data_IF_629873207055
#
_entry.id   IF_629873207055
#
_cell.length_a   1.000
_cell.length_b   1.000
_cell.length_c   1.000
_cell.angle_alpha   90.00
_cell.angle_beta   90.00
_cell.angle_gamma   90.00
#
_symmetry.space_group_name_H-M   'P 1'
#
loop_
_entity.id
_entity.type
_entity.pdbx_description
1 polymer ?
#
# COMPACT_ATOMS: atom_id res chain seq x y z
N UNK A 1 -20.39 15.79 10.04
CA UNK A 1 -19.91 16.84 9.23
C UNK A 1 -20.82 16.48 7.46
N UNK A 2 -21.60 17.49 6.69
CA UNK A 2 -21.85 17.16 5.64
C UNK A 2 -21.19 17.02 4.23
N UNK A 3 -21.78 16.50 3.60
CA UNK A 3 -21.52 16.28 2.38
C UNK A 3 -20.35 17.07 1.36
N UNK A 4 -19.54 16.52 0.63
CA UNK A 4 -19.74 17.06 -0.81
C UNK A 4 -19.83 15.84 -1.95
N UNK A 5 -20.96 15.60 -2.58
CA UNK A 5 -20.38 14.82 -4.07
C UNK A 5 -21.43 15.69 -4.94
N UNK A 6 -20.37 16.29 -5.95
CA UNK A 6 -20.95 17.45 -6.89
C UNK A 6 -21.39 16.64 -8.06
N UNK A 7 -22.51 16.45 -8.66
CA UNK A 7 -23.27 16.26 -9.73
C UNK A 7 -22.38 16.55 -11.15
N UNK A 8 -22.06 15.59 -12.20
CA UNK A 8 -23.56 15.05 -13.30
C UNK A 8 -22.51 13.80 -14.16
N UNK A 9 -23.65 12.83 -14.21
CA UNK A 9 -24.75 13.23 -14.69
C UNK A 9 -25.58 11.79 -15.05
N UNK A 10 -27.11 11.80 -14.93
CA UNK A 10 -27.93 11.04 -15.24
C UNK A 10 -27.86 9.35 -14.71
N UNK A 11 -27.66 9.19 -13.62
CA UNK A 11 -28.17 7.59 -13.46
C UNK A 11 -29.53 7.04 -12.46
N UNK A 12 -30.67 7.03 -12.90
CA UNK A 12 -31.54 5.95 -11.98
C UNK A 12 -31.19 5.55 -11.37
N UNK A 13 -31.09 5.53 -9.79
CA UNK A 13 -30.40 4.46 -8.77
C UNK A 13 -31.47 3.30 -8.29
N UNK A 14 -31.78 2.22 -8.94
CA UNK A 14 -32.90 0.98 -8.04
C UNK A 14 -31.55 0.89 -7.18
N UNK A 15 -32.47 0.61 -5.58
CA UNK A 15 -31.53 0.28 -3.95
C UNK A 15 -32.01 -1.34 -4.35
N UNK A 16 -30.60 -2.39 -4.63
CA UNK A 16 -31.55 -3.34 -3.68
C UNK A 16 -31.36 -3.73 -2.45
N UNK A 17 -32.98 -4.08 -1.92
CA UNK A 17 -32.92 -4.02 -0.78
C UNK A 17 -32.17 -5.25 -0.05
N UNK A 18 -31.60 -4.69 1.52
CA UNK A 18 -30.44 -5.57 2.01
C UNK A 18 -31.74 -6.79 2.16
N UNK A 19 -31.54 -8.01 2.32
CA UNK A 19 -31.60 -9.49 2.56
C UNK A 19 -31.69 -10.70 1.41
N UNK A 20 -31.24 -10.23 -0.46
CA UNK A 20 -31.70 -10.94 -1.21
C UNK A 20 -30.27 -11.98 -1.60
N UNK A 21 -29.17 -12.48 -0.69
CA UNK A 21 -28.07 -13.28 -1.28
C UNK A 21 -28.22 -14.37 -0.15
N UNK A 22 -29.28 -14.82 -0.46
CA UNK A 22 -29.59 -16.55 0.02
C UNK A 22 -30.64 -17.16 -0.92
N UNK A 23 -30.13 -17.74 -2.11
CA UNK A 23 -30.68 -18.45 -2.86
C UNK A 23 -31.41 -17.40 -3.53
N UNK A 24 -30.82 -16.91 -4.94
CA UNK A 24 -31.57 -16.74 -6.24
C UNK A 24 -32.03 -18.30 -6.74
N UNK A 25 -32.88 -18.85 -6.25
CA UNK A 25 -33.44 -19.89 -6.78
C UNK A 25 -34.16 -19.25 -7.45
N UNK A 26 -34.10 -19.01 -8.80
CA UNK A 26 -35.57 -18.65 -9.50
C UNK A 26 -36.58 -17.61 -9.66
N UNK A 27 -36.43 -16.47 -10.78
CA UNK A 27 -37.08 -15.56 -11.10
C UNK A 27 -36.74 -14.18 -10.37
N UNK A 28 -36.93 -13.14 -11.03
CA UNK A 28 -36.46 -11.58 -10.93
C UNK A 28 -35.35 -10.86 -10.46
N UNK A 29 -34.40 -11.67 -10.98
CA UNK A 29 -33.09 -10.59 -11.26
C UNK A 29 -34.08 -9.44 -12.49
N UNK A 30 -34.76 -8.60 -11.87
CA UNK A 30 -35.16 -7.67 -12.81
C UNK A 30 -34.56 -6.51 -14.13
N UNK A 31 -34.64 -6.32 -15.51
CA UNK A 31 -34.71 -6.45 -16.68
C UNK A 31 -33.39 -4.81 -16.77
N UNK A 32 -32.78 -4.95 -15.74
CA UNK A 32 -31.68 -4.16 -15.48
C UNK A 32 -30.52 -4.29 -16.44
N UNK A 33 -29.87 -3.52 -17.50
CA UNK A 33 -29.24 -3.72 -18.75
C UNK A 33 -27.70 -3.00 -18.26
N UNK A 34 -28.47 -2.12 -15.99
CA UNK A 34 -27.37 -1.87 -15.72
C UNK A 34 -27.00 -2.13 -14.17
N UNK A 35 -25.83 -2.14 -13.49
CA UNK A 35 -26.08 -2.43 -11.72
C UNK A 35 -24.49 -2.24 -11.62
N UNK A 36 -24.64 -1.21 -10.37
CA UNK A 36 -23.82 -0.72 -9.13
C UNK A 36 -24.10 -2.11 -8.51
N UNK A 37 -22.80 -2.20 -7.83
CA UNK A 37 -22.36 -3.32 -6.76
C UNK A 37 -21.84 -2.47 -5.65
N UNK A 38 -22.92 -2.58 -4.23
CA UNK A 38 -22.96 -1.87 -3.35
C UNK A 38 -21.41 -2.61 -2.47
N UNK A 39 -20.71 -1.88 -1.73
CA UNK A 39 -19.15 -3.00 -1.21
C UNK A 39 -19.61 -3.89 -0.47
N UNK A 40 -21.27 -4.23 0.23
CA UNK A 40 -21.40 -5.04 1.00
C UNK A 40 -21.23 -6.39 0.74
N UNK A 41 -21.58 -6.36 -0.58
CA UNK A 41 -21.72 -7.56 -1.49
C UNK A 41 -20.73 -8.51 -2.30
N UNK A 42 -19.89 -7.65 -2.53
CA UNK A 42 -18.36 -8.11 -3.81
C UNK A 42 -17.24 -8.74 -2.73
N UNK A 43 -17.04 -8.15 -1.54
CA UNK A 43 -16.09 -8.55 -0.61
C UNK A 43 -17.06 -9.14 0.71
N UNK A 44 -16.66 -10.48 0.81
CA UNK A 44 -17.23 -10.85 2.41
C UNK A 44 -16.18 -11.13 3.17
N UNK A 45 -16.01 -10.39 4.44
CA UNK A 45 -15.17 -10.90 5.40
C UNK A 45 -14.92 -12.35 5.51
N UNK A 46 -14.12 -13.04 4.83
CA UNK A 46 -13.57 -14.23 5.44
C UNK A 46 -13.37 -15.02 7.17
N UNK A 47 -14.16 -15.52 7.39
CA UNK A 47 -13.91 -15.99 8.65
C UNK A 47 -13.01 -16.91 9.50
N UNK A 48 -12.02 -16.44 8.90
CA UNK A 48 -10.55 -17.07 10.07
C UNK A 48 -9.67 -16.04 9.38
N UNK A 49 -9.15 -15.46 10.89
CA UNK A 49 -7.99 -14.66 10.64
C UNK A 49 -7.44 -13.86 9.22
N UNK A 50 -7.64 -12.37 9.06
CA UNK A 50 -7.72 -11.30 8.26
C UNK A 50 -8.68 -11.14 7.47
N UNK A 51 -9.09 -9.42 7.58
CA UNK A 51 -10.28 -9.12 6.69
C UNK A 51 -9.31 -9.30 5.21
N UNK A 52 -10.44 -9.93 3.88
CA UNK A 52 -9.57 -10.00 3.06
C UNK A 52 -10.83 -9.61 1.53
N UNK A 53 -10.46 -7.79 1.70
CA UNK A 53 -11.36 -7.86 0.50
C UNK A 53 -11.23 -7.69 -0.77
N UNK A 54 -11.50 -9.04 -1.10
CA UNK A 54 -11.11 -10.07 -2.30
C UNK A 54 -13.04 -9.79 -2.96
N UNK A 55 -12.53 -9.95 -3.91
CA UNK A 55 -14.36 -9.99 -4.75
C UNK A 55 -14.51 -11.40 -5.01
N UNK A 56 -15.72 -11.98 -4.69
CA UNK A 56 -15.96 -13.44 -4.57
C UNK A 56 -15.86 -13.73 -5.86
N UNK A 57 -15.45 -15.15 -6.45
CA UNK A 57 -15.52 -15.89 -7.18
C UNK A 57 -17.06 -15.99 -8.36
N UNK A 58 -17.82 -15.86 -9.33
CA UNK A 58 -19.02 -16.13 -9.68
C UNK A 58 -19.82 -15.04 -8.87
N UNK A 59 -19.68 -14.00 -8.62
CA UNK A 59 -20.57 -12.86 -7.67
C UNK A 59 -21.50 -12.32 -8.87
N UNK A 60 -21.48 -12.74 -10.09
CA UNK A 60 -22.40 -12.46 -10.83
C UNK A 60 -22.72 -13.32 -12.04
N UNK A 61 -22.74 -14.34 -11.56
CA UNK A 61 -22.97 -15.91 -12.45
C UNK A 61 -24.75 -15.63 -12.78
N UNK A 62 -24.90 -15.98 -13.90
CA UNK A 62 -26.70 -15.90 -13.98
C UNK A 62 -26.96 -14.45 -15.08
N UNK A 63 -25.99 -13.46 -14.69
CA UNK A 63 -26.41 -11.96 -14.99
C UNK A 63 -26.03 -12.23 -16.42
N UNK A 64 -26.39 -13.00 -17.18
CA UNK A 64 -25.34 -13.14 -18.86
C UNK A 64 -26.12 -11.97 -19.29
N UNK A 65 -27.27 -11.33 -19.32
CA UNK A 65 -28.04 -9.55 -20.08
C UNK A 65 -27.36 -8.70 -19.65
N UNK A 66 -26.33 -8.39 -18.23
CA UNK A 66 -26.32 -7.36 -18.06
C UNK A 66 -24.96 -6.58 -19.38
N UNK A 67 -25.45 -5.62 -19.50
CA UNK A 67 -24.30 -4.64 -20.28
C UNK A 67 -23.48 -3.59 -19.84
N UNK A 68 -23.71 -3.32 -18.37
CA UNK A 68 -23.11 -2.21 -17.91
C UNK A 68 -22.83 -2.40 -16.41
N UNK A 69 -21.61 -2.51 -15.74
CA UNK A 69 -21.21 -3.17 -14.39
C UNK A 69 -20.26 -1.67 -13.58
N UNK A 70 -20.64 -1.18 -12.84
CA UNK A 70 -19.91 -0.12 -12.18
C UNK A 70 -19.27 -0.83 -10.30
N UNK A 71 -18.59 -1.42 -10.49
CA UNK A 71 -17.59 -1.49 -9.39
C UNK A 71 -16.39 -0.60 -9.10
N UNK A 72 -17.02 0.65 -9.20
CA UNK A 72 -15.98 1.72 -8.33
C UNK A 72 -15.90 1.86 -7.40
N UNK A 73 -14.87 2.60 -6.59
CA UNK A 73 -14.86 3.37 -4.63
C UNK A 73 -15.52 1.64 -4.11
N UNK A 74 -15.13 0.52 -4.48
CA UNK A 74 -14.94 -0.43 -3.44
C UNK A 74 -14.22 -1.14 -2.81
N UNK A 75 -12.82 -0.44 -2.34
CA UNK A 75 -11.48 -0.97 -1.98
C UNK A 75 -11.49 -2.28 -2.58
N UNK A 76 -11.67 -3.05 -3.60
CA UNK A 76 -11.13 -4.13 -4.31
C UNK A 76 -9.94 -4.22 -4.52
N UNK A 77 -9.12 -4.58 -3.78
CA UNK A 77 -7.09 -5.13 -3.74
C UNK A 77 -6.75 -6.23 -4.41
N UNK A 78 -8.00 -7.09 -5.08
CA UNK A 78 -7.37 -8.17 -5.84
C UNK A 78 -8.90 -8.69 -6.96
N UNK A 79 -8.66 -8.64 -8.14
CA UNK A 79 -9.86 -9.52 -8.74
C UNK A 79 -8.98 -10.95 -9.20
N UNK A 80 -9.91 -11.80 -9.51
CA UNK A 80 -9.42 -13.05 -9.63
C UNK A 80 -10.62 -13.25 -11.68
N UNK A 81 -9.84 -14.22 -11.99
CA UNK A 81 -11.04 -14.25 -13.49
C UNK A 81 -12.11 -14.72 -13.91
N UNK A 82 -12.89 -15.63 -12.09
CA UNK A 82 -13.90 -15.85 -12.05
C UNK A 82 -14.61 -15.11 -11.88
N UNK A 83 -14.65 -13.99 -10.90
CA UNK A 83 -15.59 -12.83 -11.08
C UNK A 83 -16.51 -12.82 -12.40
N UNK A 84 -15.90 -12.83 -13.29
CA UNK A 84 -16.63 -12.40 -14.44
C UNK A 84 -17.28 -13.17 -15.40
N UNK A 85 -17.41 -14.39 -14.97
CA UNK A 85 -17.31 -15.77 -15.42
C UNK A 85 -19.14 -15.62 -15.54
N UNK A 86 -19.49 -15.40 -17.11
CA UNK A 86 -21.02 -15.60 -17.73
C UNK A 86 -21.94 -13.90 -18.00
N UNK A 87 -20.90 -13.35 -18.01
CA UNK A 87 -20.73 -11.82 -18.31
C UNK A 87 -20.91 -11.55 -20.04
N UNK A 88 -20.73 -12.39 -20.58
CA UNK A 88 -20.51 -12.37 -21.89
C UNK A 88 -21.10 -11.05 -22.81
N UNK A 89 -22.33 -10.62 -22.34
CA UNK A 89 -22.97 -9.55 -22.65
C UNK A 89 -22.79 -8.02 -22.51
N UNK A 90 -21.10 -8.24 -21.65
CA UNK A 90 -21.13 -6.90 -20.20
C UNK A 90 -20.08 -5.58 -21.44
N UNK A 91 -20.60 -4.65 -22.00
CA UNK A 91 -20.23 -3.69 -22.79
C UNK A 91 -19.72 -2.09 -22.20
N UNK A 92 -19.65 -2.00 -20.74
CA UNK A 92 -19.21 -1.08 -20.47
C UNK A 92 -18.68 -1.71 -18.32
N UNK A 93 -17.70 -1.84 -18.38
CA UNK A 93 -16.70 -2.45 -16.94
C UNK A 93 -16.28 -1.10 -15.81
N UNK A 94 -16.28 -0.19 -14.84
CA UNK A 94 -15.93 0.74 -14.42
C UNK A 94 -15.56 -0.26 -12.44
N UNK A 95 -14.17 -0.06 -12.67
CA UNK A 95 -13.12 -0.80 -12.22
C UNK A 95 -12.28 0.59 -11.08
N UNK A 96 -12.34 2.04 -11.37
CA UNK A 96 -11.79 3.39 -11.12
C UNK A 96 -12.27 3.42 -9.31
N UNK A 97 -11.38 3.67 -8.51
CA UNK A 97 -11.21 3.97 -7.33
C UNK A 97 -10.85 3.07 -6.41
N UNK A 98 -10.48 2.07 -6.92
CA UNK A 98 -9.92 0.86 -5.81
C UNK A 98 -8.55 0.85 -5.52
N UNK A 99 -8.52 -0.25 -4.58
CA UNK A 99 -6.93 -0.32 -4.20
C UNK A 99 -5.89 -1.06 -4.48
N UNK A 100 -6.22 -1.83 -5.89
CA UNK A 100 -5.51 -2.25 -6.44
C UNK A 100 -4.26 -1.44 -7.41
N UNK A 101 -2.92 -2.53 -7.23
CA UNK A 101 -1.89 -2.08 -7.46
C UNK A 101 -1.67 -2.58 -9.33
N UNK A 102 -2.21 -3.76 -9.64
CA UNK A 102 -2.05 -4.41 -11.10
C UNK A 102 -3.23 -5.20 -11.05
N UNK A 103 -3.30 -5.73 -12.25
CA UNK A 103 -4.44 -6.87 -12.88
C UNK A 103 -4.18 -8.15 -13.20
N UNK A 104 -4.48 -9.14 -12.92
CA UNK A 104 -3.53 -10.21 -13.40
C UNK A 104 -4.31 -10.54 -14.55
N UNK A 105 -3.39 -11.29 -15.50
CA UNK A 105 -3.15 -12.11 -16.98
C UNK A 105 -4.41 -12.73 -16.98
N UNK A 106 -5.58 -12.15 -18.08
CA UNK A 106 -6.81 -13.41 -18.43
C UNK A 106 -7.46 -12.75 -17.64
N UNK A 107 -7.74 -11.74 -17.17
CA UNK A 107 -9.00 -11.28 -15.98
C UNK A 107 -10.10 -10.72 -16.90
N UNK A 108 -9.77 -10.33 -17.81
CA UNK A 108 -10.96 -9.56 -18.72
C UNK A 108 -11.37 -10.73 -20.00
N UNK A 109 -10.97 -12.08 -20.08
CA UNK A 109 -11.19 -13.15 -21.09
C UNK A 109 -12.71 -13.77 -21.30
N UNK A 110 -13.68 -13.52 -19.90
CA UNK A 110 -14.80 -13.79 -20.05
C UNK A 110 -15.71 -12.49 -20.97
N UNK A 111 -15.32 -11.29 -20.56
CA UNK A 111 -16.04 -10.02 -21.23
C UNK A 111 -15.58 -9.84 -22.81
N UNK A 112 -16.35 -11.11 -23.37
CA UNK A 112 -16.24 -10.92 -25.26
C UNK A 112 -16.86 -9.37 -25.66
N UNK A 113 -18.05 -8.89 -24.96
CA UNK A 113 -18.78 -7.94 -25.13
C UNK A 113 -18.60 -6.51 -25.04
N UNK A 114 -17.40 -6.35 -24.28
CA UNK A 114 -16.63 -5.57 -23.65
C UNK A 114 -16.36 -4.36 -24.49
N UNK A 115 -16.47 -2.85 -24.10
CA UNK A 115 -16.36 -1.46 -25.60
C UNK A 115 -15.85 -0.59 -24.37
N UNK A 116 -15.81 -0.63 -23.36
CA UNK A 116 -15.71 0.65 -22.84
C UNK A 116 -14.99 -0.52 -20.79
N UNK A 117 -13.73 0.13 -20.78
CA UNK A 117 -12.82 -0.34 -19.65
C UNK A 117 -12.30 0.99 -18.88
N UNK A 118 -12.67 0.98 -17.74
CA UNK A 118 -12.14 2.36 -16.47
C UNK A 118 -11.69 1.57 -15.62
N UNK A 119 -10.32 1.61 -15.13
CA UNK A 119 -9.63 1.17 -13.97
C UNK A 119 -8.81 1.75 -13.31
N UNK A 120 -8.84 3.00 -13.14
CA UNK A 120 -7.92 4.32 -13.05
C UNK A 120 -7.78 3.96 -10.97
N UNK A 121 -6.93 3.99 -10.70
CA UNK A 121 -6.49 4.01 -8.98
C UNK A 121 -5.74 4.15 -8.84
N UNK A 122 -5.24 5.45 -7.64
CA UNK A 122 -4.20 6.29 -6.93
C UNK A 122 -2.72 5.38 -7.05
N UNK A 123 -3.16 3.70 -6.67
CA UNK A 123 -2.09 2.90 -6.67
C UNK A 123 -1.31 2.14 -7.99
N UNK A 124 -1.75 2.49 -9.18
CA UNK A 124 -1.75 1.26 -10.46
C UNK A 124 -0.29 1.34 -10.66
N UNK A 125 0.01 0.32 -10.82
CA UNK A 125 1.90 0.33 -11.51
C UNK A 125 1.58 -0.05 -13.07
N UNK A 126 1.74 0.32 -14.14
CA UNK A 126 2.65 0.39 -15.21
C UNK A 126 3.64 -0.43 -15.30
N UNK A 127 3.82 -1.42 -15.37
CA UNK A 127 5.41 -2.32 -15.69
C UNK A 127 4.43 -3.23 -16.45
N UNK A 128 5.40 -4.31 -16.70
CA UNK A 128 5.61 -5.03 -17.56
C UNK A 128 4.46 -5.97 -17.59
N UNK A 129 3.50 -6.20 -16.41
CA UNK A 129 2.34 -7.30 -15.73
C UNK A 129 1.20 -6.58 -16.06
N UNK A 130 0.90 -5.14 -16.41
CA UNK A 130 -0.01 -4.41 -17.40
C UNK A 130 0.01 -4.43 -18.81
N UNK A 131 1.21 -5.03 -19.67
CA UNK A 131 1.16 -4.82 -20.95
C UNK A 131 -0.10 -5.74 -21.87
N UNK A 132 -0.44 -6.68 -20.62
CA UNK A 132 -1.18 -7.72 -21.79
C UNK A 132 -2.77 -6.80 -21.93
N UNK A 133 -3.10 -6.22 -21.05
CA UNK A 133 -4.38 -4.87 -21.40
C UNK A 133 -3.93 -4.21 -22.26
N UNK A 134 -2.68 -4.16 -22.36
CA UNK A 134 -2.54 -2.73 -23.80
C UNK A 134 -2.95 -3.60 -25.32
N UNK A 135 -2.41 -5.04 -25.20
CA UNK A 135 -2.37 -6.12 -26.34
C UNK A 135 -3.85 -6.46 -26.57
N UNK A 136 -4.63 -6.97 -25.17
CA UNK A 136 -6.26 -7.76 -25.31
C UNK A 136 -7.07 -5.76 -25.46
N UNK A 137 -6.71 -4.79 -25.37
CA UNK A 137 -7.64 -3.92 -25.37
C UNK A 137 -7.44 -3.62 -27.02
N UNK A 138 -6.50 -3.87 -27.36
CA UNK A 138 -6.27 -3.28 -28.91
C UNK A 138 -7.04 -4.59 -29.57
N UNK A 139 -6.37 -5.51 -29.48
CA UNK A 139 -7.09 -6.86 -29.92
C UNK A 139 -8.81 -7.16 -29.65
N UNK A 140 -9.33 -6.74 -29.17
CA UNK A 140 -10.81 -6.90 -28.67
C UNK A 140 -11.63 -5.52 -28.98
N UNK A 141 -10.75 -3.98 -29.37
CA UNK A 141 -11.27 -3.00 -29.31
C UNK A 141 -12.14 -2.66 -28.63
N UNK A 142 -11.33 -2.77 -27.40
CA UNK A 142 -12.14 -2.13 -26.16
C UNK A 142 -11.48 -1.10 -25.98
N UNK A 143 -12.10 0.19 -25.61
CA UNK A 143 -11.82 1.30 -25.63
C UNK A 143 -11.34 1.92 -23.59
N UNK A 144 -9.86 2.24 -23.52
CA UNK A 144 -9.95 2.81 -22.23
C UNK A 144 -10.24 3.71 -21.86
N UNK A 145 -10.63 3.97 -20.57
CA UNK A 145 -11.18 5.55 -20.04
C UNK A 145 -9.34 6.26 -20.45
N UNK A 146 -9.36 7.77 -20.37
CA UNK A 146 -8.82 8.58 -20.76
C UNK A 146 -8.13 9.38 -19.03
N UNK A 147 -9.02 9.20 -18.52
CA UNK A 147 -8.53 9.23 -16.90
C UNK A 147 -7.64 8.34 -16.14
N UNK A 148 -7.46 7.00 -17.09
CA UNK A 148 -6.95 5.75 -16.52
C UNK A 148 -5.10 6.50 -16.52
N UNK A 149 -4.39 7.12 -16.11
CA UNK A 149 -3.25 7.16 -15.53
C UNK A 149 -2.59 6.21 -14.82
N UNK A 150 -1.17 6.24 -15.15
CA UNK A 150 -0.63 5.64 -14.11
C UNK A 150 0.13 6.50 -13.19
N UNK A 151 -0.16 5.43 -12.37
CA UNK A 151 0.23 6.01 -10.61
C UNK A 151 2.34 5.70 -10.50
N UNK A 152 2.46 4.67 -11.27
CA UNK A 152 4.05 4.39 -10.93
C UNK A 152 4.51 3.68 -12.21
N UNK A 153 5.28 3.65 -12.84
CA UNK A 153 6.54 4.24 -11.89
C UNK A 153 6.95 5.73 -12.33
N UNK A 154 7.45 6.31 -11.20
CA UNK A 154 7.78 7.76 -11.15
C UNK A 154 8.31 7.93 -12.78
N UNK A 155 8.62 7.28 -13.67
CA UNK A 155 9.19 7.41 -14.91
C UNK A 155 7.70 8.01 -16.37
N UNK A 156 6.61 6.57 -15.76
CA UNK A 156 5.85 7.18 -16.27
C UNK A 156 4.38 7.80 -15.05
N UNK A 157 4.68 8.32 -14.32
CA UNK A 157 3.73 8.99 -13.42
C UNK A 157 2.85 10.21 -14.49
N UNK A 158 1.32 9.76 -14.34
CA UNK A 158 0.42 10.73 -14.58
C UNK A 158 0.50 10.46 -16.55
N UNK A 159 0.94 9.73 -16.89
CA UNK A 159 0.72 9.31 -18.14
C UNK A 159 -0.50 8.65 -18.57
N UNK A 160 -1.15 8.88 -19.82
CA UNK A 160 -2.01 8.13 -19.73
C UNK A 160 -2.04 6.38 -20.26
N UNK A 161 -2.73 5.92 -19.93
CA UNK A 161 -2.16 4.63 -20.03
C UNK A 161 -2.30 4.29 -21.69
N UNK A 162 -3.55 4.47 -22.24
CA UNK A 162 -4.09 4.31 -23.52
C UNK A 162 -2.90 4.82 -24.52
N UNK A 163 -1.80 5.66 -24.27
CA UNK A 163 -0.92 6.17 -25.22
C UNK A 163 0.15 5.60 -24.93
N UNK A 164 0.29 4.48 -23.82
CA UNK A 164 1.72 3.58 -23.67
C UNK A 164 1.31 2.42 -25.09
N UNK A 165 3.01 2.19 -25.00
CA UNK A 165 3.53 1.39 -25.50
C UNK A 165 4.02 0.31 -25.10
N UNK A 166 3.74 -0.91 -25.15
CA UNK A 166 3.89 -2.11 -24.84
C UNK A 166 5.50 -2.39 -24.45
N UNK A 167 6.78 -1.43 -25.07
CA UNK A 167 8.09 -1.48 -25.01
C UNK A 167 7.96 -0.54 -23.43
N UNK A 168 7.29 0.42 -23.33
CA UNK A 168 7.38 0.98 -22.40
C UNK A 168 7.11 0.67 -20.82
N UNK A 169 5.96 -0.61 -20.92
CA UNK A 169 5.96 -1.43 -19.60
C UNK A 169 6.83 -2.49 -19.73
N UNK A 170 7.73 -1.79 -18.83
CA UNK A 170 9.09 -2.62 -17.94
C UNK A 170 8.89 -3.07 -16.85
N UNK A 171 9.15 -4.52 -16.31
CA UNK A 171 9.82 -4.68 -15.27
C UNK A 171 11.18 -4.78 -14.75
N UNK A 172 12.18 -4.34 -15.56
CA UNK A 172 13.83 -4.21 -15.60
C UNK A 172 13.59 -2.60 -14.55
N UNK A 173 14.66 -2.66 -13.35
CA UNK A 173 14.37 -1.49 -12.85
C UNK A 173 14.37 -1.36 -11.32
N UNK A 174 15.06 -0.14 -10.76
CA UNK A 174 14.40 -0.69 -8.95
C UNK A 174 13.13 -0.69 -9.09
N UNK A 175 12.88 -1.51 -8.16
CA UNK A 175 11.64 -2.38 -7.45
C UNK A 175 10.86 -0.57 -7.21
N UNK A 176 10.03 0.09 -7.28
CA UNK A 176 9.33 1.24 -7.02
C UNK A 176 7.65 0.56 -6.33
N UNK A 177 7.59 0.67 -4.79
CA UNK A 177 5.94 0.36 -4.44
C UNK A 177 5.76 1.61 -4.34
N UNK A 178 4.18 1.50 -4.52
CA UNK A 178 3.10 2.54 -3.80
C UNK A 178 3.17 2.77 -2.48
N UNK A 179 2.85 1.93 -1.63
CA UNK A 179 3.72 2.04 -0.10
C UNK A 179 4.53 1.12 0.33
N UNK A 180 5.98 1.67 0.98
CA UNK A 180 6.85 0.76 1.56
C UNK A 180 7.06 2.05 2.84
N UNK A 181 6.33 1.05 3.98
CA UNK A 181 6.89 1.80 4.90
C UNK A 181 7.61 0.69 6.27
N UNK A 182 8.31 1.34 6.90
CA UNK A 182 9.74 0.97 8.36
C UNK A 182 8.95 1.66 9.81
N UNK A 183 8.19 0.73 10.40
CA UNK A 183 8.43 1.20 11.49
C UNK A 183 8.85 0.21 12.77
N UNK A 184 10.31 1.05 13.68
CA UNK A 184 9.72 2.59 13.33
C UNK A 184 10.57 2.72 12.60
N UNK A 185 10.73 4.49 12.01
CA UNK A 185 11.23 4.86 10.79
C UNK A 185 12.34 5.55 11.03
N UNK A 186 12.51 6.02 12.48
CA UNK A 186 13.76 6.84 12.52
C UNK A 186 14.66 5.93 13.73
N UNK A 187 15.60 6.40 13.84
CA UNK A 187 16.96 6.19 14.97
C UNK A 187 15.85 5.83 16.26
N UNK A 188 16.24 4.75 16.53
CA UNK A 188 15.98 4.05 17.97
C UNK A 188 17.18 4.27 19.11
N UNK A 189 16.84 4.83 20.39
CA UNK A 189 17.32 4.78 21.25
C UNK A 189 16.77 3.59 22.88
N UNK A 190 17.28 2.51 23.05
CA UNK A 190 16.34 2.08 23.85
C UNK A 190 17.31 1.25 24.28
N UNK A 191 16.94 0.72 25.93
CA UNK A 191 17.40 0.06 27.46
C UNK A 191 17.86 -1.53 26.78
N UNK A 192 18.70 -1.98 27.38
CA UNK A 192 19.27 -3.28 27.86
C UNK A 192 17.56 -4.31 28.44
N UNK A 193 17.69 -5.14 28.05
CA UNK A 193 16.07 -5.48 28.20
C UNK A 193 14.61 -5.05 28.20
N UNK A 194 14.80 -3.99 26.80
CA UNK A 194 13.55 -3.22 26.61
C UNK A 194 13.11 -4.32 25.53
N UNK A 195 11.37 -4.05 24.96
CA UNK A 195 11.02 -4.77 23.72
C UNK A 195 10.89 -3.86 22.94
N UNK A 196 11.26 -4.17 21.79
CA UNK A 196 11.02 -3.15 20.45
C UNK A 196 10.24 -3.89 19.55
N UNK A 197 8.97 -3.63 19.01
CA UNK A 197 8.90 -4.61 17.78
C UNK A 197 9.19 -3.50 16.64
N UNK A 198 9.53 -4.47 15.99
CA UNK A 198 9.63 -3.58 14.48
C UNK A 198 8.02 -4.23 13.19
N UNK A 199 7.73 -3.25 12.42
CA UNK A 199 6.96 -3.40 11.56
C UNK A 199 7.17 -3.00 9.78
N UNK A 200 7.61 -3.88 9.21
CA UNK A 200 7.60 -3.81 7.93
C UNK A 200 6.70 -4.08 6.58
N UNK A 201 5.53 -2.98 6.56
CA UNK A 201 4.90 -3.05 5.07
C UNK A 201 4.74 -2.44 4.08
N UNK A 202 4.31 -3.23 3.16
CA UNK A 202 4.38 -3.17 1.80
C UNK A 202 3.58 -3.13 0.74
N UNK A 203 3.56 -2.59 -0.46
CA UNK A 203 2.83 -3.52 -1.73
C UNK A 203 2.98 -4.42 -1.86
N UNK A 204 1.35 -5.49 -2.08
CA UNK A 204 2.10 -6.69 -2.27
C UNK A 204 2.21 -7.11 -3.90
N UNK A 205 2.82 -7.30 -4.73
CA UNK A 205 2.73 -7.36 -5.97
C UNK A 205 2.24 -8.74 -6.75
N UNK A 206 3.11 -9.98 -6.14
CA UNK A 206 2.46 -11.18 -6.43
C UNK A 206 3.37 -11.93 -5.60
N UNK A 207 3.21 -13.61 -6.09
CA UNK A 207 3.41 -14.95 -4.82
C UNK A 207 5.09 -14.63 -4.48
N UNK A 208 5.88 -14.16 -5.58
CA UNK A 208 6.97 -14.17 -5.06
C UNK A 208 7.34 -13.14 -4.16
N UNK A 209 6.39 -11.90 -3.97
CA UNK A 209 7.08 -10.91 -2.95
C UNK A 209 7.90 -11.61 -1.70
N UNK A 210 8.62 -10.92 -0.84
CA UNK A 210 9.11 -11.41 0.25
C UNK A 210 9.34 -10.63 1.06
N UNK A 211 9.30 -10.16 2.24
CA UNK A 211 9.86 -9.02 3.29
C UNK A 211 10.88 -10.34 3.90
N UNK A 212 11.97 -9.73 4.60
CA UNK A 212 13.10 -10.38 4.84
C UNK A 212 14.02 -9.28 5.81
N UNK A 213 13.87 -9.62 7.07
CA UNK A 213 14.99 -9.01 8.10
C UNK A 213 16.19 -9.03 8.46
N UNK A 214 17.36 -8.32 8.43
CA UNK A 214 18.55 -7.73 8.53
C UNK A 214 18.75 -7.38 9.34
N UNK A 215 20.12 -7.57 10.10
CA UNK A 215 20.84 -7.07 11.20
C UNK A 215 22.02 -7.32 10.51
N UNK A 216 22.55 -5.90 10.72
CA UNK A 216 24.09 -5.43 9.85
C UNK A 216 24.87 -6.60 8.88
N UNK A 217 23.76 -6.44 7.90
CA UNK A 217 23.26 -7.33 6.65
C UNK A 217 23.82 -8.54 6.80
N UNK A 218 23.21 -8.98 7.65
CA UNK A 218 23.08 -10.60 8.57
C UNK A 218 21.37 -10.84 8.17
N UNK A 219 20.89 -11.75 7.89
CA UNK A 219 19.60 -12.36 7.82
C UNK A 219 19.44 -12.79 9.08
N UNK A 220 18.16 -12.55 9.61
CA UNK A 220 17.51 -12.46 11.15
C UNK A 220 16.25 -13.56 11.02
N UNK A 221 16.43 -14.35 11.40
CA UNK A 221 15.84 -15.57 11.68
C UNK A 221 15.33 -15.64 13.23
N UNK A 222 14.04 -16.48 13.86
CA UNK A 222 13.51 -16.50 15.14
C UNK A 222 14.54 -16.88 15.45
N UNK A 223 15.19 -16.67 17.21
CA UNK A 223 16.01 -17.02 17.44
C UNK A 223 15.64 -16.98 19.05
N UNK A 224 14.82 -18.00 19.68
CA UNK A 224 14.63 -17.81 21.18
C UNK A 224 15.39 -17.44 22.19
N UNK A 225 17.08 -17.99 22.16
CA UNK A 225 17.56 -17.74 22.81
C UNK A 225 17.96 -16.09 23.08
N UNK A 226 17.98 -15.58 22.08
CA UNK A 226 18.23 -14.30 21.67
C UNK A 226 16.99 -13.18 21.84
N UNK A 227 16.08 -13.87 21.96
CA UNK A 227 14.63 -13.21 22.26
C UNK A 227 14.11 -12.60 21.19
N UNK A 228 14.60 -12.71 19.52
CA UNK A 228 14.36 -12.78 18.33
C UNK A 228 13.21 -13.71 17.77
N UNK A 229 12.17 -12.45 16.92
CA UNK A 229 10.45 -13.39 17.28
C UNK A 229 10.11 -12.80 15.85
N UNK A 230 11.11 -13.42 14.93
CA UNK A 230 10.31 -12.89 13.56
C UNK A 230 9.41 -13.95 13.02
N UNK A 231 8.08 -13.20 12.81
CA UNK A 231 6.33 -13.41 12.79
C UNK A 231 6.33 -13.92 11.00
N UNK A 232 5.11 -14.62 10.62
CA UNK A 232 5.24 -15.17 9.33
C UNK A 232 4.62 -13.68 8.38
N UNK A 233 4.29 -13.68 7.57
CA UNK A 233 4.27 -12.46 6.66
C UNK A 233 2.60 -12.52 6.60
N UNK A 234 2.07 -11.66 6.46
CA UNK A 234 0.28 -10.96 6.41
C UNK A 234 0.02 -10.43 5.28
N UNK A 235 -0.75 -10.98 4.34
CA UNK A 235 -0.70 -10.34 3.09
C UNK A 235 -2.66 -9.67 3.95
N UNK A 236 -2.78 -8.71 3.36
CA UNK A 236 -3.59 -7.82 3.72
C UNK A 236 -4.94 -7.15 2.33
N UNK A 237 -5.88 -7.50 2.25
CA UNK A 237 -6.77 -7.24 1.39
C UNK A 237 -6.06 -7.70 -0.40
N UNK A 238 -5.23 -8.29 -0.73
CA UNK A 238 -4.00 -9.11 -1.66
C UNK A 238 -3.34 -7.88 -2.11
N UNK A 239 -3.25 -7.20 -1.42
CA UNK A 239 -2.72 -5.33 -2.26
C UNK A 239 -1.26 -5.26 -1.10
N UNK A 240 -1.60 -5.46 0.10
CA UNK A 240 -0.10 -5.14 1.15
C UNK A 240 0.20 -6.74 1.51
N UNK A 241 1.42 -6.73 2.18
CA UNK A 241 2.07 -7.63 2.82
C UNK A 241 2.63 -6.84 3.77
N UNK A 242 2.88 -7.88 5.42
CA UNK A 242 3.18 -7.03 6.66
C UNK A 242 4.14 -7.86 7.17
N UNK A 243 4.98 -7.71 7.92
CA UNK A 243 6.13 -8.88 8.26
C UNK A 243 6.30 -7.93 9.68
N UNK A 244 6.89 -8.43 11.00
CA UNK A 244 6.83 -8.23 12.31
C UNK A 244 8.34 -9.31 12.56
N UNK A 245 8.88 -8.25 13.10
CA UNK A 245 10.26 -8.84 14.04
C UNK A 245 9.73 -8.25 15.53
N UNK A 246 9.94 -9.33 16.00
CA UNK A 246 9.98 -8.59 17.38
C UNK A 246 11.09 -9.02 18.24
N UNK A 247 11.76 -7.97 18.80
CA UNK A 247 12.93 -8.12 20.24
C UNK A 247 12.27 -7.73 21.32
N UNK A 248 12.31 -9.40 22.01
CA UNK A 248 11.10 -9.17 23.13
C UNK A 248 12.17 -9.01 24.67
N UNK A 249 13.62 -9.07 24.77
CA UNK A 249 14.56 -8.72 25.21
C UNK A 249 15.63 -8.20 24.53
N UNK A 250 15.91 -7.12 24.84
CA UNK A 250 17.13 -6.31 23.88
C UNK A 250 18.32 -6.58 24.76
N UNK A 251 19.56 -7.16 23.84
CA UNK A 251 20.71 -6.91 24.62
C UNK A 251 21.80 -6.04 23.79
N UNK A 252 22.65 -6.17 24.52
CA UNK A 252 23.45 -4.27 24.19
C UNK A 252 24.48 -4.91 22.39
N UNK A 253 24.53 -6.50 21.83
CA UNK A 253 24.94 -6.54 20.64
C UNK A 253 23.87 -6.47 19.65
N UNK A 254 22.56 -6.06 19.91
CA UNK A 254 21.51 -5.95 18.95
C UNK A 254 21.72 -4.55 18.15
N UNK A 255 22.59 -3.67 18.97
CA UNK A 255 23.09 -2.29 18.89
C UNK A 255 23.85 -2.34 17.20
N UNK A 256 22.96 -1.68 16.29
CA UNK A 256 23.60 -1.52 14.62
C UNK A 256 22.22 -1.09 13.87
N UNK A 257 22.64 -1.57 12.60
CA UNK A 257 21.89 -1.06 11.58
C UNK A 257 21.00 -2.21 11.42
N UNK A 258 19.22 -2.20 11.90
CA UNK A 258 18.25 -2.77 10.90
C UNK A 258 17.96 -2.67 10.27
N UNK A 259 17.67 -3.29 9.07
CA UNK A 259 17.17 -3.56 7.24
C UNK A 259 15.81 -4.47 7.13
N UNK A 260 14.60 -3.76 6.92
CA UNK A 260 13.69 -4.16 6.32
C UNK A 260 13.81 -4.21 4.73
N UNK A 261 13.78 -5.65 4.15
CA UNK A 261 13.97 -5.82 2.61
C UNK A 261 13.09 -6.12 1.90
N UNK A 262 12.36 -5.55 1.12
CA UNK A 262 11.13 -6.76 0.07
C UNK A 262 12.20 -6.66 -1.00
N UNK A 263 12.17 -8.50 -1.56
CA UNK A 263 12.04 -8.24 -2.98
C UNK A 263 11.17 -9.17 -3.51
N UNK A 264 11.70 -9.45 -4.45
CA UNK A 264 10.73 -10.11 -5.74
C UNK A 264 11.21 -10.82 -7.27
N UNK A 265 10.88 -11.78 -7.98
CA UNK A 265 11.52 -11.69 -8.83
C UNK A 265 12.12 -10.78 -9.95
N UNK A 266 11.68 -9.19 -10.09
CA UNK A 266 12.06 -8.08 -10.67
C UNK A 266 13.22 -7.53 -9.44
N UNK A 267 13.29 -7.37 -8.74
CA UNK A 267 14.32 -6.42 -8.10
C UNK A 267 14.13 -6.75 -6.26
N UNK A 268 14.84 -5.51 -6.00
CA UNK A 268 14.81 -5.41 -4.40
C UNK A 268 14.96 -4.30 -3.64
N UNK A 269 14.17 -4.14 -2.49
CA UNK A 269 14.86 -2.68 -2.06
C UNK A 269 14.58 -2.66 -0.86
N UNK A 270 15.16 -1.94 -0.03
CA UNK A 270 15.55 -1.68 1.89
C UNK A 270 14.98 -0.35 2.35
N UNK A 271 14.88 -0.57 3.92
CA UNK A 271 14.98 0.63 4.17
C UNK A 271 15.35 0.53 5.93
N UNK A 272 16.07 1.20 6.30
CA UNK A 272 17.08 0.99 7.22
C UNK A 272 16.55 1.95 8.45
N UNK A 273 16.93 1.48 10.20
CA UNK A 273 16.65 1.90 10.85
C UNK A 273 17.90 1.56 11.96
N UNK A 274 18.73 2.76 12.52
CA UNK A 274 19.54 2.28 13.32
C UNK A 274 19.24 2.32 14.91
N UNK A 275 19.45 1.42 15.89
CA UNK A 275 19.08 0.99 16.67
C UNK A 275 20.70 1.33 17.93
N UNK A 276 20.63 2.23 19.04
CA UNK A 276 21.05 2.07 19.76
C UNK A 276 21.12 1.70 21.40
N UNK A 277 21.42 0.62 22.09
CA UNK A 277 21.04 0.07 23.16
C UNK A 277 22.25 -0.02 24.34
N UNK A 278 21.12 0.99 25.38
CA UNK A 278 22.16 1.27 26.47
C UNK A 278 21.69 0.55 27.48
N UNK A 279 23.04 0.51 28.72
CA UNK A 279 22.92 -0.30 30.10
C UNK A 279 21.80 0.29 30.55
N UNK A 280 20.89 -0.36 31.36
CA UNK A 280 19.87 0.37 32.47
C UNK A 280 20.63 1.04 33.50
N UNK A 281 21.74 0.58 33.73
CA UNK A 281 22.59 1.11 35.11
C UNK A 281 23.45 2.38 33.79
N UNK A 282 23.43 2.77 32.64
CA UNK A 282 24.08 4.25 32.34
C UNK A 282 24.67 5.09 33.13
N UNK A 283 25.61 5.56 34.01
CA UNK A 283 25.51 7.11 34.37
C UNK A 283 25.31 7.97 33.63
N UNK A 284 24.99 8.87 34.16
CA UNK A 284 24.05 9.99 34.02
C UNK A 284 24.99 11.87 34.31
N UNK A 285 25.20 12.28 33.26
CA UNK A 285 25.63 13.66 33.23
C UNK A 285 24.32 14.62 34.05
N UNK A 286 24.83 15.20 35.14
CA UNK A 286 22.94 15.86 35.44
C UNK A 286 23.22 17.16 34.50
N UNK A 287 21.81 17.84 34.47
CA UNK A 287 21.98 18.97 33.78
C UNK A 287 22.61 20.19 34.69
N UNK A 288 23.13 20.85 33.68
CA UNK A 288 23.94 22.19 33.97
C UNK A 288 23.27 23.27 33.08
N UNK A 289 23.58 24.49 34.06
CA UNK A 289 23.64 25.80 33.41
C UNK A 289 24.56 26.71 33.95
N UNK A 290 25.54 27.05 32.82
CA UNK A 290 26.48 28.13 32.72
C UNK A 290 26.33 29.69 32.05
N UNK A 291 26.41 30.00 33.34
CA UNK A 291 26.07 31.94 33.10
C UNK A 291 27.38 32.55 32.75
N UNK A 292 27.35 32.99 31.83
CA UNK A 292 28.95 33.96 31.72
C UNK A 292 28.90 35.31 31.29
N UNK A 293 29.56 35.77 30.59
CA UNK A 293 29.18 37.09 30.07
C UNK A 293 29.36 36.98 28.45
N UNK A 294 29.06 35.94 28.07
CA UNK A 294 29.03 35.13 26.70
C UNK A 294 27.65 35.23 26.17
N UNK A 295 26.61 34.58 27.59
CA UNK A 295 25.45 34.07 27.78
C UNK A 295 24.88 33.16 28.63
N UNK A 296 23.58 32.79 28.18
CA UNK A 296 23.12 31.70 29.36
C UNK A 296 23.30 30.37 28.82
N UNK A 297 24.09 29.31 28.92
CA UNK A 297 24.02 28.10 28.15
C UNK A 297 23.54 26.75 29.28
N UNK A 298 22.75 25.83 28.50
CA UNK A 298 21.54 25.08 29.00
C UNK A 298 22.28 23.95 28.67
N UNK A 299 22.89 22.67 29.09
CA UNK A 299 23.11 21.26 29.19
C UNK A 299 22.14 20.32 29.50
N UNK A 300 21.13 19.66 28.90
CA UNK A 300 20.62 19.00 29.27
C UNK A 300 21.14 18.11 30.13
N UNK A 301 20.49 17.18 30.94
CA UNK A 301 20.95 15.85 31.65
C UNK A 301 20.88 14.70 29.76
N UNK A 302 22.36 14.37 30.30
CA UNK A 302 22.71 13.38 28.82
C UNK A 302 23.47 11.92 29.71
N UNK A 303 23.59 11.43 28.73
CA UNK A 303 24.09 10.21 28.99
C UNK A 303 25.58 9.77 28.79
N UNK A 304 26.26 9.04 29.53
CA UNK A 304 27.80 9.43 29.64
C UNK A 304 28.17 8.34 28.46
N UNK A 305 29.05 8.98 28.17
CA UNK A 305 29.80 8.23 27.08
C UNK A 305 29.37 7.84 25.38
N UNK A 306 27.78 8.75 25.62
CA UNK A 306 27.32 8.98 24.18
C UNK A 306 27.26 10.65 23.88
N UNK A 307 27.56 10.16 22.24
CA UNK A 307 27.68 11.90 21.96
C UNK A 307 26.15 11.76 21.08
N UNK A 308 25.46 12.97 21.55
CA UNK A 308 24.39 14.12 21.28
C UNK A 308 24.59 15.27 19.85
N UNK A 309 23.68 15.17 19.62
CA UNK A 309 24.53 16.10 17.94
C UNK A 309 22.79 16.99 18.19
N UNK A 310 23.03 18.17 18.38
CA UNK A 310 22.30 19.30 18.45
C UNK A 310 22.05 20.72 17.42
N UNK A 311 21.32 20.43 16.51
CA UNK A 311 21.13 21.40 15.69
C UNK A 311 20.84 23.01 15.90
N UNK A 312 21.85 23.75 15.63
CA UNK A 312 21.67 25.28 15.90
C UNK A 312 21.16 25.66 14.80
N UNK A 313 19.55 26.67 15.12
CA UNK A 313 19.17 27.17 14.85
C UNK A 313 19.74 29.02 14.66
N UNK A 314 20.64 29.46 13.14
CA UNK A 314 20.57 30.67 13.30
C UNK A 314 19.55 31.45 12.81
N UNK A 315 19.27 31.82 13.71
CA UNK A 315 18.43 33.65 13.37
C UNK A 315 19.24 34.11 12.86
N UNK A 316 19.10 34.43 11.45
CA UNK A 316 18.84 35.60 10.81
C UNK A 316 19.06 37.02 11.23
N UNK A 317 19.57 37.72 12.04
CA UNK A 317 19.92 38.78 12.18
C UNK A 317 19.21 39.67 11.28
N UNK A 318 18.32 40.13 10.73
CA UNK A 318 17.66 41.10 9.50
C UNK A 318 18.47 42.53 10.36
N UNK A 319 19.86 42.86 9.96
CA UNK A 319 20.08 44.67 10.45
C UNK A 319 19.12 45.30 10.56
N UNK A 320 18.37 45.52 11.82
CA UNK A 320 17.54 46.56 11.95
C UNK A 320 18.25 47.93 11.83
N UNK A 321 18.10 48.60 11.05
CA UNK A 321 18.53 50.25 11.02
C UNK A 321 17.52 50.54 11.95
N UNK A 322 19.28 50.92 12.90
CA UNK A 322 18.92 52.52 13.98
C UNK A 322 18.37 53.46 13.22
N UNK A 323 17.09 54.04 13.20
CA UNK A 323 16.72 55.52 12.93
C UNK A 323 16.81 56.31 14.22
N UNK A 324 17.74 57.33 14.40
CA UNK A 324 17.81 57.82 15.14
C UNK A 324 16.67 59.03 15.48
N UNK A 325 16.18 58.98 16.81
CA UNK A 325 15.57 60.38 17.29
C UNK A 325 16.28 61.23 18.23
#
# INVERSE_FOLDING_TARGET
FRQVASAADDFDAERLPAGALGALGGAEAAVSHQVRAIPVAVAKPHRSSGRRHQAEPEAFYGLSELKRLDLSNNRIGCLTPEIFVGLKNLHKLNLSGNIFSSLTNGLFSELSALKALHFYTDSLICDCNLKWILSWATNSSVRISEETVCAFPRSLQGTSFRNLKENQLICAGPLELPLFELIPSQKQVVFHGDRLPFQCTATYLDITTQVHWYHDGRLVETDEERGMFVEEAIIHDCCLVTRELILSSIDIDATGMWECMISNSYGSISKQVEIVVLETAAPYCTAERVINNKGDFRWPKTVAGVTAYHSCFQHSLRSASFLNG
#
